data_IF_198047958078
#
_entry.id   IF_198047958078
#
_cell.length_a   1.000
_cell.length_b   1.000
_cell.length_c   1.000
_cell.angle_alpha   90.00
_cell.angle_beta   90.00
_cell.angle_gamma   90.00
#
_symmetry.space_group_name_H-M   'P 1'
#
loop_
_entity.id
_entity.type
_entity.pdbx_description
1 polymer ?
#
# COMPACT_ATOMS: atom_id res chain seq x y z
N UNK A 1 5.08 11.38 -21.87
CA UNK A 1 5.07 10.61 -21.47
C UNK A 1 4.13 10.21 -20.21
N UNK A 2 3.02 9.89 -20.01
CA UNK A 2 2.42 10.02 -19.07
C UNK A 2 2.38 10.30 -17.59
N UNK A 3 2.07 11.18 -16.49
CA UNK A 3 2.28 11.67 -15.50
C UNK A 3 2.42 10.26 -14.87
N UNK A 4 3.88 9.88 -14.25
CA UNK A 4 4.15 9.07 -13.22
C UNK A 4 3.48 9.91 -12.18
N UNK A 5 2.30 8.94 -11.25
CA UNK A 5 1.89 10.35 -10.24
C UNK A 5 3.09 10.02 -9.00
N UNK A 6 3.73 11.87 -9.30
CA UNK A 6 4.71 11.93 -8.27
C UNK A 6 4.00 12.36 -6.89
N UNK A 7 4.53 11.23 -6.17
CA UNK A 7 3.64 11.05 -4.74
C UNK A 7 2.91 9.87 -4.09
N UNK A 8 3.15 9.13 -4.93
CA UNK A 8 1.83 7.92 -4.58
C UNK A 8 2.47 6.79 -3.62
N UNK A 9 2.01 5.96 -2.48
CA UNK A 9 2.43 4.90 -1.65
C UNK A 9 1.62 3.78 -2.93
N UNK A 10 2.31 2.84 -3.02
CA UNK A 10 2.55 1.64 -3.93
C UNK A 10 2.50 0.60 -2.42
N UNK A 11 1.20 -0.71 -2.84
CA UNK A 11 1.12 -1.59 -1.98
C UNK A 11 0.70 -2.67 -2.72
N UNK A 12 1.83 -4.09 -3.12
CA UNK A 12 1.81 -5.32 -4.11
C UNK A 12 1.69 -6.05 -2.79
N UNK A 13 0.58 -6.62 -2.64
CA UNK A 13 0.55 -8.02 -2.06
C UNK A 13 0.44 -9.32 -2.21
N UNK A 14 1.56 -10.09 -2.65
CA UNK A 14 1.03 -11.15 -3.35
C UNK A 14 0.35 -12.08 -2.81
N UNK A 15 -0.46 -12.57 -4.37
CA UNK A 15 -1.67 -13.57 -4.39
C UNK A 15 -1.40 -14.69 -2.87
N UNK A 16 -0.28 -15.19 -2.69
CA UNK A 16 0.06 -16.13 -1.89
C UNK A 16 -0.29 -15.80 -0.41
N UNK A 17 -0.17 -14.64 -0.06
CA UNK A 17 -0.47 -13.78 0.84
C UNK A 17 -1.63 -13.67 1.33
N UNK A 18 -2.61 -13.64 0.22
CA UNK A 18 -4.07 -13.01 0.16
C UNK A 18 -5.02 -14.34 1.26
N UNK A 19 -5.51 -14.20 1.70
CA UNK A 19 -6.82 -14.58 2.45
C UNK A 19 -7.81 -15.07 1.24
N UNK A 20 -8.22 -16.77 0.89
CA UNK A 20 -9.17 -16.87 -0.12
C UNK A 20 -10.45 -16.36 -0.12
N UNK A 21 -10.73 -15.98 -1.50
CA UNK A 21 -12.06 -14.98 -1.53
C UNK A 21 -12.33 -13.41 -0.82
N UNK A 22 -10.88 -13.08 -1.13
CA UNK A 22 -10.71 -11.88 -0.74
C UNK A 22 -11.65 -10.99 -2.06
N UNK A 23 -12.52 -9.94 -1.53
CA UNK A 23 -13.60 -9.19 -2.96
C UNK A 23 -12.62 -7.87 -2.82
N UNK A 24 -12.46 -7.65 -4.13
CA UNK A 24 -11.94 -6.27 -4.92
C UNK A 24 -13.24 -4.82 -3.95
N UNK A 25 -14.35 -5.60 -3.88
CA UNK A 25 -15.29 -4.37 -3.48
C UNK A 25 -15.25 -4.19 -2.12
N UNK A 26 -15.29 -5.48 -1.04
CA UNK A 26 -14.38 -5.25 0.12
C UNK A 26 -13.08 -4.26 0.23
N UNK A 27 -12.52 -4.47 -0.50
CA UNK A 27 -10.83 -3.41 -0.35
C UNK A 27 -11.36 -2.00 -1.11
N UNK A 28 -12.30 -2.19 -2.25
CA UNK A 28 -12.40 -0.88 -2.48
C UNK A 28 -12.98 0.09 -1.10
N UNK A 29 -14.12 -0.50 -0.40
CA UNK A 29 -15.12 -0.03 0.13
C UNK A 29 -14.58 0.55 1.75
N UNK A 30 -12.65 0.11 1.87
CA UNK A 30 -12.37 0.25 3.01
C UNK A 30 -11.06 1.52 2.71
N UNK A 31 -10.80 1.74 1.17
CA UNK A 31 -9.61 2.69 0.67
C UNK A 31 -10.61 4.09 1.01
N UNK A 32 -9.20 5.39 0.53
CA UNK A 32 -9.77 6.36 0.48
C UNK A 32 -10.64 6.91 -0.92
N UNK A 33 -11.10 7.84 -1.70
CA UNK A 33 -11.28 8.08 -2.94
C UNK A 33 -10.80 8.15 -4.03
N UNK A 34 -8.87 8.92 -3.64
CA UNK A 34 -8.08 9.12 -4.49
C UNK A 34 -6.89 7.73 -4.43
N UNK A 35 -7.92 6.27 -4.09
CA UNK A 35 -7.00 5.15 -3.97
C UNK A 35 -7.22 4.21 -5.17
N UNK A 36 -6.47 4.17 -5.73
CA UNK A 36 -6.66 3.02 -7.03
C UNK A 36 -6.49 1.48 -6.49
N UNK A 37 -7.52 0.08 -6.58
CA UNK A 37 -7.28 -1.22 -5.87
C UNK A 37 -7.52 -1.79 -7.10
N UNK A 38 -6.91 -3.17 -7.41
CA UNK A 38 -6.44 -3.40 -8.33
C UNK A 38 -6.03 -5.25 -8.13
N UNK A 39 -6.91 -5.93 -9.07
CA UNK A 39 -6.10 -7.55 -8.58
C UNK A 39 -5.92 -7.95 -9.95
N UNK A 40 -4.65 -7.47 -10.01
CA UNK A 40 -3.80 -8.45 -11.29
C UNK A 40 -3.60 -9.63 -11.16
N UNK A 41 -3.93 -11.00 -11.94
CA UNK A 41 -2.97 -12.40 -11.92
C UNK A 41 -3.10 -12.43 -10.49
N UNK A 42 -4.29 -11.81 -9.64
CA UNK A 42 -4.23 -12.80 -8.04
C UNK A 42 -3.53 -11.88 -7.10
N UNK A 43 -2.44 -10.95 -7.47
CA UNK A 43 -2.07 -10.38 -6.94
C UNK A 43 -2.86 -8.88 -6.19
N UNK A 44 -2.95 -7.97 -5.35
CA UNK A 44 -3.88 -7.03 -4.53
C UNK A 44 -2.59 -6.39 -4.71
N UNK A 45 -2.83 -4.69 -5.49
CA UNK A 45 -2.28 -3.29 -6.23
C UNK A 45 -3.05 -2.36 -5.49
N UNK A 46 -2.59 -1.65 -4.42
CA UNK A 46 -3.51 -0.49 -4.06
C UNK A 46 -2.46 0.77 -4.29
N UNK A 47 -2.32 1.86 -4.67
CA UNK A 47 -1.83 2.84 -5.09
C UNK A 47 -2.30 4.14 -4.82
N UNK A 48 -2.00 5.21 -4.03
CA UNK A 48 -2.65 6.41 -3.64
C UNK A 48 -1.56 7.32 -2.45
N UNK A 49 -2.61 8.56 -1.91
CA UNK A 49 -1.78 9.55 -1.00
C UNK A 49 -1.25 8.32 0.10
N UNK A 50 -2.18 8.09 0.58
CA UNK A 50 -2.05 7.14 1.67
C UNK A 50 -3.18 5.67 1.17
N UNK A 51 -2.82 4.40 1.60
CA UNK A 51 -3.44 3.15 1.19
C UNK A 51 -3.10 2.33 2.64
N UNK A 52 -4.41 1.76 2.53
CA UNK A 52 -4.80 0.53 4.20
C UNK A 52 -4.73 -0.78 3.67
N UNK A 53 -3.65 -1.28 4.23
CA UNK A 53 -4.19 -2.84 4.18
C UNK A 53 -4.79 -3.28 5.84
N UNK A 54 -5.91 -4.18 5.46
CA UNK A 54 -6.19 -4.81 6.98
C UNK A 54 -6.05 -6.54 7.22
N UNK A 55 -5.84 -6.57 8.39
CA UNK A 55 -5.32 -7.95 8.98
C UNK A 55 -6.08 -9.23 8.18
N UNK A 56 -7.20 -8.88 7.78
CA UNK A 56 -8.18 -10.38 7.42
C UNK A 56 -8.30 -10.00 5.59
N UNK A 57 -7.02 -9.11 5.25
CA UNK A 57 -7.12 -9.93 3.95
C UNK A 57 -5.61 -10.87 3.81
N UNK A 58 -4.48 -10.77 4.65
CA UNK A 58 -3.76 -11.29 4.56
C UNK A 58 -3.23 -12.54 5.60
N UNK A 59 -2.99 -13.56 4.90
CA UNK A 59 -3.05 -14.77 6.20
C UNK A 59 -2.15 -14.82 7.14
N UNK A 60 -1.97 -15.12 8.36
CA UNK A 60 -1.64 -14.59 9.26
C UNK A 60 -0.62 -14.98 9.35
N UNK A 61 0.26 -15.62 8.79
CA UNK A 61 2.28 -16.41 8.51
C UNK A 61 2.62 -15.03 7.72
N UNK A 62 1.79 -14.56 6.86
CA UNK A 62 2.71 -13.47 6.34
C UNK A 62 1.92 -11.97 6.98
N UNK A 63 1.66 -12.23 7.82
CA UNK A 63 1.03 -10.41 8.73
C UNK A 63 2.44 -9.66 9.20
N UNK A 64 3.46 -10.85 9.96
CA UNK A 64 4.42 -10.31 10.46
C UNK A 64 5.49 -9.31 9.15
N UNK A 65 5.37 -9.59 7.97
CA UNK A 65 5.97 -9.27 7.01
C UNK A 65 5.13 -8.01 5.69
N UNK A 66 4.34 -8.48 6.12
CA UNK A 66 3.17 -7.15 5.36
C UNK A 66 3.95 -5.60 5.22
N UNK A 67 4.69 -5.44 5.89
CA UNK A 67 5.80 -4.24 5.42
C UNK A 67 5.92 -4.02 4.05
N UNK A 68 6.98 -5.31 3.82
CA UNK A 68 7.70 -5.46 2.57
C UNK A 68 6.93 -5.56 1.47
N UNK A 69 5.30 -5.59 1.64
CA UNK A 69 4.88 -5.67 0.20
C UNK A 69 4.36 -3.95 0.10
N UNK A 70 4.73 -3.07 0.92
CA UNK A 70 5.11 -1.39 0.53
C UNK A 70 6.39 -1.68 -0.61
N UNK A 71 5.61 -1.10 -1.96
CA UNK A 71 6.69 -1.13 -3.35
C UNK A 71 7.06 0.18 -3.07
N UNK A 72 6.16 1.25 -2.72
CA UNK A 72 6.67 2.74 -3.01
C UNK A 72 6.54 3.39 -1.73
N UNK A 73 6.77 4.10 -1.68
CA UNK A 73 6.28 4.92 0.14
C UNK A 73 6.94 4.85 1.15
N UNK A 74 6.42 4.23 2.48
CA UNK A 74 6.36 4.15 3.38
C UNK A 74 5.35 3.53 4.76
N UNK A 75 5.61 2.64 5.08
CA UNK A 75 4.90 2.22 6.26
C UNK A 75 4.99 2.99 7.38
N UNK A 76 3.37 4.51 7.27
CA UNK A 76 3.36 4.94 8.54
C UNK A 76 2.83 4.18 9.47
N UNK A 77 2.17 2.96 9.60
CA UNK A 77 1.44 2.30 10.80
C UNK A 77 1.53 1.16 10.46
N UNK A 78 1.35 0.47 11.26
CA UNK A 78 1.40 -1.37 11.53
C UNK A 78 0.97 -1.37 12.83
N UNK A 79 -0.84 -1.78 13.13
CA UNK A 79 -1.35 -2.05 14.19
C UNK A 79 -1.31 -3.71 14.40
N UNK A 80 -2.33 -4.54 14.89
CA UNK A 80 -2.56 -6.18 15.34
C UNK A 80 -3.75 -6.01 13.77
N UNK A 81 -4.43 -5.32 13.47
CA UNK A 81 -5.35 -5.03 12.37
C UNK A 81 -5.35 -4.13 11.15
N UNK A 82 -4.16 -3.79 11.07
CA UNK A 82 -4.25 -2.86 9.56
C UNK A 82 -2.75 -2.22 9.44
N UNK A 83 -2.77 -2.20 8.47
CA UNK A 83 -0.73 -1.53 7.83
C UNK A 83 -1.48 -0.29 7.10
N UNK A 84 -1.16 0.64 7.68
CA UNK A 84 -1.49 1.72 6.51
C UNK A 84 0.29 2.45 5.93
N UNK A 85 0.14 2.89 4.63
CA UNK A 85 1.41 2.92 4.01
C UNK A 85 1.05 4.74 3.65
N UNK A 86 1.89 5.70 3.01
CA UNK A 86 1.57 6.53 2.44
C UNK A 86 2.71 7.03 1.99
N UNK A 87 2.29 7.72 0.79
CA UNK A 87 3.66 8.15 -0.03
C UNK A 87 4.45 9.48 0.75
N UNK A 88 5.89 9.08 0.45
CA UNK A 88 7.09 9.70 0.64
C UNK A 88 6.96 11.14 0.59
N UNK A 89 6.85 11.95 1.34
CA UNK A 89 7.00 13.57 1.30
C UNK A 89 8.44 14.28 1.37
N UNK A 90 9.44 13.19 1.71
CA UNK A 90 10.73 13.22 2.03
C UNK A 90 11.72 14.00 0.69
N UNK A 91 11.31 14.02 -0.17
CA UNK A 91 11.68 14.87 -1.42
C UNK A 91 11.59 16.21 -1.77
N UNK A 92 10.88 16.46 -0.82
CA UNK A 92 10.62 17.95 -0.89
C UNK A 92 11.23 18.63 -0.01
N UNK A 93 12.28 17.71 0.98
CA UNK A 93 13.45 18.36 1.57
C UNK A 93 14.82 18.78 0.46
N UNK A 94 14.83 20.30 -0.34
CA UNK A 94 15.71 20.82 -0.70
C UNK A 94 17.13 20.06 -0.07
N UNK A 95 17.85 19.94 -1.33
CA UNK A 95 19.36 19.71 -0.70
C UNK A 95 20.00 20.65 -0.01
N UNK A 96 20.41 20.23 1.46
CA UNK A 96 21.32 21.02 1.65
C UNK A 96 22.60 21.74 1.44
N UNK A 97 22.61 22.93 1.00
CA UNK A 97 23.46 23.55 0.20
C UNK A 97 24.68 23.48 1.86
N UNK A 98 25.63 22.47 1.15
CA UNK A 98 26.92 22.70 2.53
C UNK A 98 27.59 23.61 1.45
N UNK A 99 27.90 24.80 2.90
CA UNK A 99 28.92 25.71 2.55
C UNK A 99 29.95 25.68 3.53
#
# INVERSE_FOLDING_TARGET
MPDEPRGQAEVVIPHAWLLPNLSLDAVRALQRGDTTSDLERGDLRLAGIEVLVARNWVKEEFWPRIQDAVHKGYAAEKTYTFLRAHADRRRSRRPKKNG
#
